data_IF_132235706106
#
_entry.id   IF_132235706106
#
_cell.length_a   1.000
_cell.length_b   1.000
_cell.length_c   1.000
_cell.angle_alpha   90.00
_cell.angle_beta   90.00
_cell.angle_gamma   90.00
#
_symmetry.space_group_name_H-M   'P 1'
#
loop_
_entity.id
_entity.type
_entity.pdbx_description
1 polymer ?
#
# COMPACT_ATOMS: atom_id res chain seq x y z
N UNK A 1 20.25 20.58 7.67
CA UNK A 1 18.91 20.47 7.79
C UNK A 1 18.65 21.12 9.23
N UNK A 2 17.34 21.55 8.90
CA UNK A 2 16.76 21.44 10.52
C UNK A 2 16.05 20.26 11.54
N UNK A 3 16.04 20.23 12.44
CA UNK A 3 15.09 19.48 13.20
C UNK A 3 13.72 19.40 12.86
N UNK A 4 12.88 20.82 12.58
CA UNK A 4 11.63 21.13 12.30
C UNK A 4 11.56 20.11 10.63
N UNK A 5 12.48 20.61 9.64
CA UNK A 5 12.75 20.49 8.50
C UNK A 5 12.93 18.36 8.60
N UNK A 6 13.60 17.87 9.07
CA UNK A 6 13.42 16.73 8.89
C UNK A 6 11.91 16.20 9.11
N UNK A 7 11.50 16.54 10.25
CA UNK A 7 10.22 16.03 10.65
C UNK A 7 9.12 15.89 10.05
N UNK A 8 8.93 17.10 9.20
CA UNK A 8 8.21 17.39 8.01
C UNK A 8 7.98 16.58 7.12
N UNK A 9 9.66 16.75 6.57
CA UNK A 9 9.84 15.45 5.11
C UNK A 9 9.81 13.97 5.41
N UNK A 10 9.90 13.65 6.64
CA UNK A 10 9.27 12.35 7.43
C UNK A 10 8.14 12.02 6.78
N UNK A 11 6.85 13.03 7.68
CA UNK A 11 5.86 13.42 7.96
C UNK A 11 5.34 13.51 6.48
N UNK A 12 6.00 14.11 5.52
CA UNK A 12 5.37 13.74 3.74
C UNK A 12 5.85 12.44 3.13
N UNK A 13 7.19 12.03 3.38
CA UNK A 13 7.20 10.71 2.68
C UNK A 13 5.92 9.74 3.52
N UNK A 14 5.74 9.56 4.99
CA UNK A 14 5.06 8.60 5.30
C UNK A 14 3.41 8.76 4.66
N UNK A 15 2.91 10.04 4.27
CA UNK A 15 1.87 10.61 3.99
C UNK A 15 1.48 9.76 2.03
N UNK A 16 2.69 10.39 1.27
CA UNK A 16 3.00 10.30 -0.09
C UNK A 16 2.53 8.38 0.09
N UNK A 17 3.27 7.50 0.84
CA UNK A 17 3.04 6.05 1.19
C UNK A 17 1.75 5.83 1.42
N UNK A 18 0.98 6.66 2.33
CA UNK A 18 -0.41 6.74 2.48
C UNK A 18 -1.03 6.43 1.57
N UNK A 19 -1.20 7.37 0.39
CA UNK A 19 -1.75 7.77 -0.64
C UNK A 19 -1.92 6.51 -1.43
N UNK A 20 -0.77 5.87 -1.54
CA UNK A 20 -0.37 4.91 -2.40
C UNK A 20 -1.05 3.62 -1.66
N UNK A 21 -1.42 3.42 -0.17
CA UNK A 21 -1.83 2.91 0.48
C UNK A 21 -3.47 2.87 0.27
N UNK A 22 -4.24 3.43 0.21
CA UNK A 22 -5.40 3.99 0.51
C UNK A 22 -6.17 3.99 -1.16
N UNK A 23 -4.59 4.33 -2.30
CA UNK A 23 -5.81 3.54 -3.09
C UNK A 23 -5.59 2.16 -3.51
N UNK A 24 -4.54 1.42 -2.59
CA UNK A 24 -4.32 0.05 -2.71
C UNK A 24 -5.53 -0.67 -1.73
N UNK A 25 -6.19 -0.31 -0.77
CA UNK A 25 -7.59 -0.95 -0.20
C UNK A 25 -8.71 -1.16 -1.11
N UNK A 26 -8.84 0.32 -2.11
CA UNK A 26 -10.01 -0.40 -2.86
C UNK A 26 -9.55 -1.02 -4.11
N UNK A 27 -8.07 -1.51 -4.76
CA UNK A 27 -7.78 -2.53 -5.34
C UNK A 27 -7.90 -3.98 -4.61
N UNK A 28 -7.60 -3.86 -4.01
CA UNK A 28 -7.50 -5.15 -2.64
C UNK A 28 -8.60 -5.46 -2.61
N UNK A 29 -10.07 -4.85 -2.26
CA UNK A 29 -11.69 -4.94 -2.14
C UNK A 29 -12.03 -5.57 -3.28
N UNK A 30 -11.35 -5.18 -4.46
CA UNK A 30 -12.00 -5.57 -6.09
C UNK A 30 -10.89 -6.91 -6.05
N UNK A 31 -9.98 -6.93 -5.83
CA UNK A 31 -9.85 -8.21 -6.54
C UNK A 31 -9.91 -9.38 -4.93
N UNK A 32 -10.05 -8.85 -3.52
CA UNK A 32 -10.78 -10.39 -2.88
C UNK A 32 -12.13 -10.22 -3.23
N UNK A 33 -13.54 -9.75 -3.92
CA UNK A 33 -14.23 -10.15 -4.29
C UNK A 33 -14.51 -10.56 -5.60
N UNK A 34 -13.48 -10.77 -6.58
CA UNK A 34 -12.96 -12.07 -7.85
C UNK A 34 -12.84 -13.45 -6.76
N UNK A 35 -14.59 -14.15 -7.69
CA UNK A 35 -14.39 -15.30 -7.58
C UNK A 35 -12.90 -15.94 -7.27
N UNK A 36 -12.59 -15.35 -8.51
CA UNK A 36 -11.08 -16.41 -8.94
C UNK A 36 -10.13 -16.17 -7.99
N UNK A 37 -10.09 -15.42 -7.18
CA UNK A 37 -9.22 -15.42 -5.59
C UNK A 37 -9.67 -16.33 -5.02
N UNK A 38 -10.54 -17.14 -4.50
CA UNK A 38 -11.19 -17.82 -3.86
C UNK A 38 -10.70 -17.77 -2.44
N UNK A 39 -11.01 -16.70 -1.64
CA UNK A 39 -10.73 -16.14 -0.75
C UNK A 39 -9.19 -16.11 -0.66
N UNK A 40 -8.19 -16.10 -1.47
CA UNK A 40 -7.00 -16.03 -0.96
C UNK A 40 -6.35 -14.95 -0.40
N UNK A 41 -6.96 -13.95 -0.87
CA UNK A 41 -6.96 -11.92 -0.49
C UNK A 41 -7.99 -11.46 0.23
N UNK A 42 -8.85 -12.56 0.80
CA UNK A 42 -9.60 -11.97 2.19
C UNK A 42 -9.13 -11.09 3.18
N UNK A 43 -7.87 -11.40 3.48
CA UNK A 43 -7.84 -10.48 4.49
C UNK A 43 -7.23 -9.24 4.34
N UNK A 44 -6.48 -9.06 2.81
CA UNK A 44 -5.59 -8.11 2.62
C UNK A 44 -6.28 -7.02 2.66
N UNK A 45 -7.74 -6.54 2.50
CA UNK A 45 -8.28 -5.41 2.94
C UNK A 45 -8.27 -4.51 4.42
N UNK A 46 -8.67 -5.58 5.04
CA UNK A 46 -8.45 -5.36 6.57
C UNK A 46 -7.13 -5.19 6.77
N UNK A 47 -5.62 -6.02 6.74
CA UNK A 47 -4.22 -5.80 7.54
C UNK A 47 -4.33 -4.10 6.32
N UNK A 48 -4.77 -4.00 5.22
CA UNK A 48 -4.40 -2.56 4.92
C UNK A 48 -5.16 -1.35 5.68
N UNK A 49 -5.70 -1.60 5.64
CA UNK A 49 -6.86 -0.69 6.29
C UNK A 49 -6.09 -0.12 8.31
N UNK A 50 -5.86 -1.33 9.07
CA UNK A 50 -4.95 -1.04 9.94
C UNK A 50 -3.86 -0.56 9.79
N UNK A 51 -3.00 -0.93 8.47
CA UNK A 51 -1.76 -0.28 8.42
C UNK A 51 -2.18 1.47 7.75
N UNK A 52 -2.72 1.49 6.92
CA UNK A 52 -3.19 2.59 7.37
C UNK A 52 -3.95 3.71 8.26
N UNK A 53 -4.50 3.20 9.09
CA UNK A 53 -4.37 3.49 10.31
C UNK A 53 -3.55 3.92 11.36
N UNK A 54 -2.55 3.01 11.26
CA UNK A 54 -0.85 3.47 12.36
C UNK A 54 -0.31 4.45 11.40
N UNK A 55 0.00 4.00 10.17
CA UNK A 55 0.71 5.27 9.17
C UNK A 55 0.16 6.61 9.33
N UNK A 56 -1.34 6.93 9.96
CA UNK A 56 -1.72 8.30 9.57
C UNK A 56 -1.71 8.62 11.60
N UNK A 57 -1.91 7.78 12.11
CA UNK A 57 -1.31 8.21 13.71
C UNK A 57 0.09 8.62 13.71
N UNK A 58 1.23 7.84 13.20
CA UNK A 58 2.47 8.14 12.78
C UNK A 58 3.03 9.95 12.38
N UNK A 59 2.18 9.75 10.62
CA UNK A 59 2.28 11.18 10.17
C UNK A 59 1.94 12.23 11.10
N UNK A 60 0.89 12.25 12.11
CA UNK A 60 0.39 13.26 12.76
C UNK A 60 1.50 13.24 13.73
N UNK A 61 1.62 12.18 14.56
CA UNK A 61 3.04 12.81 15.51
C UNK A 61 3.71 13.54 15.09
N UNK A 62 4.11 13.59 14.08
CA UNK A 62 5.29 14.25 13.31
C UNK A 62 5.23 15.87 12.67
N UNK A 63 3.53 16.18 12.37
CA UNK A 63 3.70 17.28 11.59
C UNK A 63 3.16 17.95 12.85
N UNK A 64 3.66 19.05 13.35
CA UNK A 64 3.16 20.00 13.96
C UNK A 64 2.20 21.20 13.52
N UNK A 65 1.90 21.06 12.01
CA UNK A 65 1.71 22.13 11.49
C UNK A 65 -0.35 22.02 11.25
N UNK A 66 -1.04 23.00 10.83
CA UNK A 66 -2.37 22.65 10.15
C UNK A 66 -1.85 22.49 8.89
N UNK A 67 -2.38 21.49 8.21
CA UNK A 67 -3.36 21.03 7.05
C UNK A 67 -2.50 21.90 5.95
N UNK A 68 -1.44 22.51 5.87
CA UNK A 68 -1.32 23.42 4.39
C UNK A 68 -1.80 22.15 3.25
N UNK A 69 -1.35 20.75 3.15
CA UNK A 69 -0.49 19.71 2.45
C UNK A 69 -2.03 18.79 1.75
N UNK A 70 -2.90 19.35 2.39
CA UNK A 70 -4.22 18.24 1.54
C UNK A 70 -4.44 18.35 0.48
N UNK A 71 -3.98 19.53 -0.57
CA UNK A 71 -4.09 19.04 -2.04
C UNK A 71 -2.91 18.18 -2.38
N UNK A 72 -1.92 18.00 -2.31
CA UNK A 72 -0.99 16.80 -2.41
C UNK A 72 -1.69 15.19 -2.15
N UNK A 73 -2.25 15.06 -1.35
CA UNK A 73 -3.02 13.75 -0.90
C UNK A 73 -4.27 14.05 -1.60
N UNK A 74 -4.62 14.71 -2.39
CA UNK A 74 -6.09 15.17 -2.86
C UNK A 74 -5.62 14.87 -4.51
N UNK A 75 -4.48 15.69 -4.92
CA UNK A 75 -3.97 14.94 -6.71
C UNK A 75 -3.15 13.25 -6.39
N UNK A 76 -2.53 12.97 -5.73
CA UNK A 76 -2.46 11.47 -5.80
C UNK A 76 -3.37 10.13 -5.99
N UNK A 77 -4.74 11.23 -4.40
CA UNK A 77 -5.79 10.36 -4.76
C UNK A 77 -6.90 10.08 -6.03
N UNK A 78 -6.30 11.15 -6.92
CA UNK A 78 -7.04 11.57 -8.08
C UNK A 78 -6.15 11.01 -8.95
N UNK A 79 -4.85 10.93 -8.95
CA UNK A 79 -3.70 9.71 -9.95
C UNK A 79 -4.10 8.18 -10.08
N UNK A 80 -4.46 8.01 -8.76
CA UNK A 80 -4.95 6.67 -8.64
C UNK A 80 -6.16 6.06 -9.00
N UNK A 81 -7.58 7.20 -8.83
CA UNK A 81 -8.90 6.92 -9.91
C UNK A 81 -8.69 6.57 -11.21
N UNK A 82 -7.67 7.61 -11.58
CA UNK A 82 -7.31 7.50 -13.18
C UNK A 82 -6.43 5.86 -13.32
N UNK A 83 -6.06 6.06 -12.68
CA UNK A 83 -5.00 4.70 -12.66
C UNK A 83 -6.02 3.55 -13.03
N UNK A 84 -7.08 3.29 -11.79
CA UNK A 84 -7.74 2.65 -11.79
C UNK A 84 -9.01 2.53 -13.30
N UNK A 85 -9.05 3.76 -13.20
CA UNK A 85 -9.86 3.97 -14.35
C UNK A 85 -9.37 3.47 -15.90
N UNK A 86 -7.97 3.27 -15.71
CA UNK A 86 -7.24 2.93 -17.03
C UNK A 86 -7.21 1.86 -17.21
N UNK A 87 -7.42 0.81 -15.94
CA UNK A 87 -7.89 -0.72 -15.82
C UNK A 87 -9.40 -1.06 -16.52
N UNK A 88 -10.55 -0.25 -16.75
CA UNK A 88 -11.34 -0.51 -17.20
C UNK A 88 -11.85 -1.23 -18.24
N UNK A 89 -10.55 -0.36 -19.45
CA UNK A 89 -10.87 -1.29 -20.85
C UNK A 89 -10.61 -2.74 -20.62
N UNK A 90 -9.71 -3.17 -20.03
CA UNK A 90 -9.12 -4.22 -19.32
C UNK A 90 -10.27 -5.21 -19.14
N UNK A 91 -10.66 -6.20 -19.89
CA UNK A 91 -11.43 -7.45 -19.71
C UNK A 91 -10.88 -9.12 -18.99
N UNK A 92 -11.98 -9.75 -17.99
CA UNK A 92 -11.82 -11.13 -17.94
C UNK A 92 -10.05 -10.86 -17.36
N UNK A 93 -9.16 -12.05 -17.81
CA UNK A 93 -7.54 -12.65 -17.26
C UNK A 93 -6.55 -11.65 -17.21
N UNK A 94 -6.62 -10.47 -18.78
CA UNK A 94 -5.55 -9.77 -18.68
C UNK A 94 -5.94 -8.59 -17.42
N UNK A 95 -7.50 -8.00 -16.86
CA UNK A 95 -7.66 -7.16 -15.96
C UNK A 95 -7.14 -7.62 -14.91
N UNK A 96 -7.12 -8.85 -14.34
CA UNK A 96 -6.58 -9.70 -13.24
C UNK A 96 -5.45 -10.00 -13.31
N UNK A 97 -4.66 -10.12 -13.99
CA UNK A 97 -3.26 -10.49 -14.15
C UNK A 97 -2.38 -9.01 -13.71
N UNK A 98 -3.22 -8.02 -14.52
CA UNK A 98 -2.27 -6.44 -14.39
C UNK A 98 -2.60 -5.70 -13.19
N UNK A 99 -4.09 -6.18 -12.28
CA UNK A 99 -4.72 -5.92 -11.03
C UNK A 99 -3.62 -6.62 -9.75
N UNK A 100 -3.70 -7.80 -9.92
CA UNK A 100 -2.48 -8.43 -9.25
C UNK A 100 -1.02 -7.81 -9.30
N UNK A 101 -0.52 -7.69 -10.22
CA UNK A 101 0.81 -6.58 -10.65
C UNK A 101 0.79 -5.33 -9.98
N UNK A 102 -0.02 -4.73 -9.99
CA UNK A 102 -0.49 -3.14 -9.72
C UNK A 102 -0.67 -3.52 -7.95
N UNK A 103 -1.14 -3.94 -7.32
CA UNK A 103 -1.30 -4.57 -5.96
C UNK A 103 0.12 -5.20 -5.28
N UNK A 104 0.51 -5.62 -6.27
CA UNK A 104 2.37 -5.89 -5.93
C UNK A 104 3.26 -5.15 -5.31
N UNK A 105 3.28 -3.82 -6.49
CA UNK A 105 3.97 -2.96 -6.41
C UNK A 105 3.53 -1.99 -5.75
N UNK A 106 2.25 -1.63 -5.36
CA UNK A 106 1.71 -1.15 -4.22
C UNK A 106 2.36 -0.97 -2.82
N UNK A 107 1.88 -2.90 -2.41
CA UNK A 107 3.05 -3.71 -1.01
C UNK A 107 4.38 -3.54 -1.39
N UNK A 108 4.70 -3.64 -2.23
CA UNK A 108 6.27 -3.53 -2.35
C UNK A 108 6.83 -2.00 -1.85
N UNK A 109 6.32 -0.85 -2.13
CA UNK A 109 6.07 0.47 -1.96
C UNK A 109 6.63 0.81 -0.75
N UNK A 110 4.91 0.05 -0.24
CA UNK A 110 4.91 0.31 1.12
C UNK A 110 5.55 -0.43 2.44
N UNK A 111 6.38 -1.53 1.78
CA UNK A 111 7.34 -2.07 2.51
C UNK A 111 8.14 -1.43 3.11
N UNK A 112 8.89 -0.57 1.59
CA UNK A 112 10.08 0.49 2.10
C UNK A 112 9.78 1.43 2.97
N UNK A 113 8.67 1.72 2.88
CA UNK A 113 8.27 2.87 4.52
C UNK A 113 8.31 2.30 5.36
N UNK A 114 7.93 0.89 5.92
CA UNK A 114 7.97 0.22 7.01
C UNK A 114 9.66 -0.12 7.53
N UNK A 115 10.24 -0.52 6.49
CA UNK A 115 12.29 -0.61 6.55
C UNK A 115 12.91 0.41 6.86
N UNK A 116 12.08 2.03 6.24
CA UNK A 116 12.62 3.66 6.76
C UNK A 116 12.34 3.38 7.97
N UNK A 117 10.80 3.08 8.59
CA UNK A 117 10.52 3.17 9.99
C UNK A 117 11.84 2.45 11.01
N UNK A 118 12.03 1.04 10.59
CA UNK A 118 12.57 0.64 11.25
C UNK A 118 14.12 0.83 11.57
N UNK A 119 14.90 1.80 10.78
CA UNK A 119 16.18 1.71 10.52
C UNK A 119 16.20 3.70 11.41
N UNK A 120 14.84 3.87 11.50
CA UNK A 120 14.71 5.39 12.05
C UNK A 120 14.38 5.52 13.86
N UNK A 121 14.10 4.45 14.29
CA UNK A 121 13.57 3.69 15.53
C UNK A 121 14.23 2.58 16.51
N UNK A 122 14.66 3.10 17.50
CA UNK A 122 15.23 1.84 18.38
C UNK A 122 14.78 0.73 18.12
N UNK A 123 15.14 -0.21 18.76
CA UNK A 123 14.47 -1.85 18.97
C UNK A 123 14.24 -1.70 20.54
N UNK A 124 12.48 -2.49 20.79
CA UNK A 124 12.31 -2.41 21.48
C UNK A 124 11.23 -1.83 22.67
N UNK A 125 10.71 -0.65 21.48
CA UNK A 125 9.49 -0.16 21.72
C UNK A 125 8.45 -1.17 21.29
N UNK A 126 6.99 -0.48 21.65
CA UNK A 126 5.73 -0.79 20.51
C UNK A 126 5.95 -0.38 19.49
N UNK A 127 6.04 0.71 19.56
CA UNK A 127 6.16 1.51 17.67
C UNK A 127 6.71 0.54 17.02
N UNK A 128 8.51 0.48 16.94
CA UNK A 128 9.06 -0.42 15.85
C UNK A 128 8.55 -2.29 16.22
N UNK A 129 8.00 -2.21 16.87
CA UNK A 129 7.09 -3.80 17.35
C UNK A 129 6.39 -3.73 15.84
N UNK A 130 5.85 -2.84 15.90
CA UNK A 130 4.45 -2.75 15.33
C UNK A 130 5.12 -2.57 13.71
N UNK A 131 5.98 -1.89 13.35
CA UNK A 131 6.54 -1.80 12.43
C UNK A 131 7.16 -3.09 11.36
N UNK A 132 8.16 -3.84 12.35
CA UNK A 132 8.12 -5.22 12.17
C UNK A 132 7.32 -6.16 11.65
N UNK A 133 5.96 -5.99 12.45
CA UNK A 133 4.84 -6.67 12.19
C UNK A 133 4.21 -6.18 11.04
N UNK A 134 4.30 -5.30 10.11
CA UNK A 134 4.24 -4.67 8.80
C UNK A 134 4.89 -4.91 8.04
N UNK A 135 5.98 -4.67 8.74
CA UNK A 135 7.30 -5.25 7.62
C UNK A 135 7.05 -6.75 7.12
N UNK A 136 7.18 -7.43 8.08
CA UNK A 136 6.57 -8.76 7.60
C UNK A 136 5.03 -9.34 6.84
N UNK A 137 4.44 -8.65 7.73
CA UNK A 137 2.74 -8.52 6.59
C UNK A 137 3.03 -8.21 5.24
N UNK A 138 3.51 -7.15 4.74
CA UNK A 138 3.74 -6.78 3.45
C UNK A 138 5.11 -7.73 2.54
N UNK A 139 5.68 -8.47 3.43
CA UNK A 139 6.36 -9.51 2.45
C UNK A 139 5.89 -10.87 2.22
N UNK A 140 4.72 -11.14 3.36
CA UNK A 140 3.75 -11.99 3.10
C UNK A 140 2.69 -11.62 1.81
N UNK A 141 2.31 -10.64 2.08
CA UNK A 141 0.91 -10.19 0.96
C UNK A 141 1.81 -10.04 -0.12
N UNK A 142 2.95 -10.07 -0.17
CA UNK A 142 3.55 -9.61 -1.90
C UNK A 142 3.48 -10.84 -2.38
N UNK A 143 4.39 -12.20 -1.59
CA UNK A 143 4.26 -13.41 -1.95
C UNK A 143 3.25 -13.81 -2.14
N UNK A 144 2.30 -13.84 -1.86
CA UNK A 144 0.58 -14.28 -2.11
C UNK A 144 0.52 -13.84 -3.13
N UNK A 145 0.39 -11.93 -3.48
CA UNK A 145 0.00 -11.75 -4.89
C UNK A 145 0.67 -11.71 -5.73
N UNK A 146 2.19 -12.34 -5.65
CA UNK A 146 3.14 -13.10 -6.51
C UNK A 146 2.53 -14.00 -7.33
N UNK A 147 2.31 -14.99 -6.41
CA UNK A 147 1.37 -16.65 -6.71
C UNK A 147 0.53 -16.58 -7.27
N UNK A 148 -0.24 -15.23 -7.16
CA UNK A 148 -1.63 -15.41 -8.09
C UNK A 148 -1.43 -14.49 -9.50
N UNK A 149 -0.53 -13.77 -9.50
CA UNK A 149 0.17 -13.10 -10.38
C UNK A 149 0.05 -13.98 -11.39
N UNK A 150 1.94 -15.05 -11.03
CA UNK A 150 1.79 -15.88 -11.92
C UNK A 150 1.27 -16.86 -12.94
N UNK A 151 0.34 -17.59 -11.76
CA UNK A 151 -1.13 -18.13 -11.97
C UNK A 151 -2.05 -17.34 -12.88
N UNK A 152 -2.12 -16.14 -12.73
CA UNK A 152 -3.26 -15.05 -13.41
C UNK A 152 -2.34 -15.06 -14.65
N UNK A 153 -1.12 -14.95 -15.10
CA UNK A 153 -0.43 -14.56 -16.10
C UNK A 153 -0.46 -15.64 -17.18
N UNK A 154 0.07 -16.99 -16.87
CA UNK A 154 -0.08 -18.15 -17.27
C UNK A 154 -1.44 -18.82 -18.30
N UNK A 155 -2.58 -18.06 -17.04
CA UNK A 155 -3.94 -18.33 -17.63
C UNK A 155 -3.86 -17.25 -19.10
N UNK A 156 -3.02 -15.93 -19.03
CA UNK A 156 -3.69 -14.86 -20.00
C UNK A 156 -2.96 -14.65 -21.14
N UNK A 157 -1.59 -15.56 -21.01
CA UNK A 157 -0.58 -15.17 -22.53
C UNK A 157 0.07 -16.40 -22.90
N UNK A 158 -0.27 -17.94 -21.88
CA UNK A 158 -0.07 -19.17 -22.62
C UNK A 158 -0.98 -19.82 -23.07
N UNK A 159 -2.29 -19.35 -23.47
CA UNK A 159 -3.34 -20.09 -24.38
C UNK A 159 -2.57 -20.47 -26.19
#
# INVERSE_FOLDING_TARGET
>A
MSRITRQQSLAMYIRIHLVGASGGLRLAELLAKDPWMDGALDHLPGELDDEAAFAKEWASGYSRLPEIWTAAVFGLTAAMRVALSALRPLRGQLRRTVSLEAMRSLVLAKKAMWELGLSLHEPGDQFHERLAEFDRQAVRQAEDLQRLHQRAAVETFNE
#
